data_IF_486820454453
#
_entry.id   IF_486820454453
#
_cell.length_a   1.000
_cell.length_b   1.000
_cell.length_c   1.000
_cell.angle_alpha   90.00
_cell.angle_beta   90.00
_cell.angle_gamma   90.00
#
_symmetry.space_group_name_H-M   'P 1'
#
loop_
_entity.id
_entity.type
_entity.pdbx_description
1 polymer ?
#
# COMPACT_ATOMS: atom_id res chain seq x y z
N UNK A 1 4.46 11.17 -11.24
CA UNK A 1 5.47 11.83 -11.77
C UNK A 1 4.78 13.66 -10.89
N UNK A 2 5.23 13.38 -9.73
CA UNK A 2 5.06 14.69 -8.86
C UNK A 2 5.42 15.83 -8.57
N UNK A 3 5.34 16.68 -9.72
CA UNK A 3 5.85 17.60 -10.50
C UNK A 3 5.97 19.00 -9.60
N UNK A 4 4.54 18.98 -8.95
CA UNK A 4 4.33 20.04 -8.87
C UNK A 4 2.71 19.89 -7.69
N UNK A 5 2.72 20.82 -6.49
CA UNK A 5 1.26 20.76 -5.69
C UNK A 5 0.20 20.26 -6.22
N UNK A 6 0.08 20.83 -7.70
CA UNK A 6 -1.54 20.26 -8.24
C UNK A 6 -1.69 19.04 -8.59
N UNK A 7 -0.04 18.53 -9.61
CA UNK A 7 -0.63 16.99 -9.44
C UNK A 7 -0.52 15.88 -8.30
N UNK A 8 0.54 16.42 -7.39
CA UNK A 8 0.09 15.49 -5.76
C UNK A 8 -1.25 16.17 -5.61
N UNK A 9 -1.87 17.15 -5.19
CA UNK A 9 -2.86 17.13 -4.88
C UNK A 9 -4.29 16.18 -5.53
N UNK A 10 -4.02 16.31 -6.87
CA UNK A 10 -4.94 15.49 -7.92
C UNK A 10 -4.66 13.83 -7.75
N UNK A 11 -3.49 13.46 -7.59
CA UNK A 11 -3.39 12.68 -7.72
C UNK A 11 -3.80 12.09 -6.09
N UNK A 12 -3.59 12.71 -5.07
CA UNK A 12 -4.06 12.41 -3.75
C UNK A 12 -5.30 12.22 -3.25
N UNK A 13 -6.15 12.99 -4.55
CA UNK A 13 -7.43 13.19 -4.40
C UNK A 13 -8.27 11.95 -4.82
N UNK A 14 -7.39 11.31 -6.46
CA UNK A 14 -8.16 10.62 -6.76
C UNK A 14 -7.59 8.62 -6.12
N UNK A 15 -6.72 8.69 -5.72
CA UNK A 15 -6.20 7.38 -4.48
C UNK A 15 -7.20 7.61 -3.55
N UNK A 16 -7.76 8.77 -2.86
CA UNK A 16 -8.57 8.37 -1.77
C UNK A 16 -9.97 8.32 -2.20
N UNK A 17 -10.30 8.67 -3.12
CA UNK A 17 -11.40 7.66 -4.00
C UNK A 17 -11.31 6.16 -4.33
N UNK A 18 -10.23 5.96 -4.49
CA UNK A 18 -10.38 4.90 -4.95
C UNK A 18 -9.92 3.59 -3.62
N UNK A 19 -9.17 4.33 -2.66
CA UNK A 19 -9.17 4.05 -1.67
C UNK A 19 -10.15 3.78 -0.81
N UNK A 20 -11.04 5.06 -0.38
CA UNK A 20 -12.67 4.61 -0.15
C UNK A 20 -13.56 3.71 -0.09
N UNK A 21 -13.38 3.55 -2.13
CA UNK A 21 -13.96 2.28 -2.85
C UNK A 21 -13.34 1.18 -2.33
N UNK A 22 -12.30 0.78 -2.16
CA UNK A 22 -11.83 -0.45 -1.86
C UNK A 22 -12.01 -0.80 -0.55
N UNK A 23 -11.66 -0.22 0.48
CA UNK A 23 -12.16 0.00 1.93
C UNK A 23 -13.36 -1.22 1.73
N UNK A 24 -14.60 -0.27 1.02
CA UNK A 24 -16.05 -0.20 1.37
C UNK A 24 -16.22 -1.56 0.86
N UNK A 25 -15.11 -2.19 0.18
CA UNK A 25 -15.30 -3.55 -0.91
C UNK A 25 -14.81 -4.84 -0.11
N UNK A 26 -14.08 -4.37 1.20
CA UNK A 26 -13.16 -5.64 1.64
C UNK A 26 -14.56 -5.91 2.97
N UNK A 27 -14.54 -7.29 2.91
CA UNK A 27 -15.82 -7.89 3.86
C UNK A 27 -14.86 -8.51 5.28
N UNK A 28 -13.86 -8.91 5.17
CA UNK A 28 -13.50 -8.70 6.61
C UNK A 28 -12.08 -7.92 7.56
N UNK A 29 -12.08 -7.84 8.60
CA UNK A 29 -10.95 -7.25 8.90
C UNK A 29 -9.63 -7.57 8.51
N UNK A 30 -9.26 -8.65 8.39
CA UNK A 30 -8.17 -8.82 8.14
C UNK A 30 -7.92 -8.81 6.59
N UNK A 31 -8.63 -7.96 5.82
CA UNK A 31 -8.64 -7.46 4.58
C UNK A 31 -8.01 -5.83 4.56
N UNK A 32 -8.35 -5.27 5.30
CA UNK A 32 -8.28 -4.23 5.83
C UNK A 32 -7.01 -3.00 5.54
N UNK A 33 -6.13 -4.16 6.13
CA UNK A 33 -4.60 -3.46 5.60
C UNK A 33 -4.01 -3.69 4.12
N UNK A 34 -4.63 -4.39 3.68
CA UNK A 34 -4.36 -4.42 1.78
C UNK A 34 -5.42 -3.40 1.16
N UNK A 35 -6.87 -3.59 1.60
CA UNK A 35 -7.77 -2.83 1.19
C UNK A 35 -7.42 -0.85 1.18
N UNK A 36 -6.64 -0.37 2.56
CA UNK A 36 -5.95 0.48 3.25
C UNK A 36 -5.09 1.00 2.03
N UNK A 37 -4.19 0.13 1.33
CA UNK A 37 -3.18 1.08 0.79
C UNK A 37 -3.00 2.12 -0.11
N UNK A 38 -4.38 1.43 -0.88
CA UNK A 38 -4.27 3.52 -1.93
C UNK A 38 -4.57 4.62 -0.92
N UNK A 39 -5.35 4.29 0.21
CA UNK A 39 -5.42 5.63 0.93
C UNK A 39 -4.01 6.35 1.81
N UNK A 40 -3.02 4.89 2.45
CA UNK A 40 -1.71 5.20 2.83
C UNK A 40 -1.06 6.04 1.45
N UNK A 41 -1.00 5.57 0.01
CA UNK A 41 -0.52 6.26 -1.15
C UNK A 41 -1.27 7.72 -0.99
N UNK A 42 -2.42 8.17 -1.14
CA UNK A 42 -3.06 9.30 -1.13
C UNK A 42 -2.62 10.39 -0.08
N UNK A 43 -2.51 9.79 1.06
CA UNK A 43 -1.90 10.30 2.42
C UNK A 43 -0.60 11.07 2.04
N UNK A 44 0.55 9.92 1.55
CA UNK A 44 1.40 10.09 1.31
C UNK A 44 1.57 11.27 0.08
N UNK A 45 0.52 11.35 -0.98
CA UNK A 45 0.75 12.30 -2.23
C UNK A 45 0.90 13.81 -1.87
N UNK A 46 -0.92 13.41 -0.66
CA UNK A 46 -1.04 15.13 0.00
C UNK A 46 -0.46 15.32 0.65
N UNK A 47 0.93 15.06 1.35
CA UNK A 47 1.99 15.33 2.04
C UNK A 47 2.97 16.00 1.35
N UNK A 48 3.27 15.60 -0.20
CA UNK A 48 4.21 15.94 -1.32
C UNK A 48 3.64 17.02 -1.79
N UNK A 49 2.02 16.94 -2.00
CA UNK A 49 1.39 18.29 -2.52
C UNK A 49 1.50 19.96 -1.52
N UNK A 50 1.77 19.09 0.09
CA UNK A 50 2.15 20.48 1.19
C UNK A 50 3.77 21.04 0.97
N UNK A 51 4.63 19.65 1.10
CA UNK A 51 5.97 20.00 1.03
C UNK A 51 6.08 20.90 -0.38
N UNK A 52 5.69 20.98 -1.89
CA UNK A 52 5.58 21.90 -2.89
C UNK A 52 5.20 22.92 -2.17
N UNK A 53 4.47 23.39 -1.48
CA UNK A 53 3.67 24.39 -1.13
C UNK A 53 4.99 25.30 -0.22
N UNK A 54 5.57 24.26 0.76
CA UNK A 54 7.11 25.41 1.44
C UNK A 54 7.50 25.94 0.68
N UNK A 55 8.10 25.16 -0.23
CA UNK A 55 9.14 25.85 -1.68
C UNK A 55 8.73 27.22 -1.70
N UNK A 56 7.21 27.73 -1.91
CA UNK A 56 6.99 29.08 -2.53
C UNK A 56 6.94 29.87 -1.51
N UNK A 57 6.31 29.27 -0.21
CA UNK A 57 6.19 29.99 1.06
C UNK A 57 7.78 30.41 2.24
N UNK A 58 7.80 30.81 2.52
CA UNK A 58 8.89 31.15 4.42
C UNK A 58 8.47 30.33 4.68
N UNK A 59 8.56 28.85 4.95
CA UNK A 59 7.81 28.06 6.54
C UNK A 59 8.45 27.32 6.45
N UNK A 60 9.58 26.82 6.64
CA UNK A 60 10.80 26.56 7.49
C UNK A 60 10.13 25.26 7.98
N UNK A 61 9.89 25.26 9.08
CA UNK A 61 9.32 24.43 10.14
C UNK A 61 7.85 23.44 9.39
N UNK A 62 8.02 24.06 8.77
CA UNK A 62 6.18 23.40 7.62
C UNK A 62 7.10 22.49 6.62
N UNK A 63 7.76 22.79 5.87
CA UNK A 63 9.04 21.92 5.06
C UNK A 63 9.60 20.58 5.69
N UNK A 64 10.40 21.18 6.59
CA UNK A 64 10.83 20.35 7.78
C UNK A 64 9.96 19.19 8.44
N UNK A 65 8.63 19.26 8.83
CA UNK A 65 7.68 18.41 9.79
C UNK A 65 7.13 17.50 8.56
N UNK A 66 7.24 17.77 7.44
CA UNK A 66 6.10 17.38 6.14
C UNK A 66 7.14 16.57 5.76
N UNK A 67 8.74 16.62 4.80
CA UNK A 67 9.80 16.09 4.78
C UNK A 67 10.03 14.64 5.54
N UNK A 68 9.81 15.08 7.09
CA UNK A 68 9.62 14.03 8.18
C UNK A 68 9.01 12.71 7.96
N UNK A 69 7.32 13.22 7.93
CA UNK A 69 6.31 12.44 7.78
C UNK A 69 6.32 11.57 6.09
N UNK A 70 6.75 12.94 4.83
CA UNK A 70 6.76 11.76 3.80
C UNK A 70 7.60 11.13 3.99
N UNK A 71 9.05 11.43 4.40
CA UNK A 71 9.89 10.14 4.28
C UNK A 71 9.66 9.28 5.14
N UNK A 72 8.74 9.12 6.47
CA UNK A 72 8.33 7.95 7.46
C UNK A 72 7.72 7.09 6.34
N UNK A 73 6.79 7.85 5.36
CA UNK A 73 5.75 6.64 4.71
C UNK A 73 6.53 6.14 3.65
N UNK A 74 7.25 7.03 3.11
CA UNK A 74 8.50 5.99 2.03
C UNK A 74 9.28 5.12 2.32
N UNK A 75 9.93 5.36 3.48
CA UNK A 75 11.31 4.46 4.07
C UNK A 75 10.49 3.10 5.11
N UNK A 76 9.92 4.30 6.03
CA UNK A 76 9.44 3.22 7.11
C UNK A 76 8.47 2.49 7.00
N UNK A 77 6.98 3.05 6.64
CA UNK A 77 5.79 2.16 6.28
C UNK A 77 5.96 1.37 5.60
N UNK A 78 6.40 1.35 4.54
CA UNK A 78 6.41 -0.09 3.37
C UNK A 78 6.81 -1.16 3.52
N UNK A 79 8.09 -1.34 4.21
CA UNK A 79 8.92 -1.87 4.33
C UNK A 79 8.09 -3.05 5.18
N UNK A 80 7.64 -2.82 6.36
CA UNK A 80 6.46 -3.45 7.29
C UNK A 80 5.29 -3.69 7.26
N UNK A 81 4.43 -3.01 6.18
CA UNK A 81 3.08 -2.74 6.29
C UNK A 81 2.75 -3.45 5.52
N UNK A 82 2.90 -3.41 4.08
CA UNK A 82 3.43 -4.50 2.83
C UNK A 82 3.00 -5.77 3.35
N UNK A 83 4.29 -6.48 3.84
CA UNK A 83 4.38 -7.94 4.19
C UNK A 83 3.42 -8.14 5.32
N UNK A 84 2.87 -7.29 6.05
CA UNK A 84 1.98 -7.57 7.03
C UNK A 84 0.61 -7.79 6.73
N UNK A 85 0.12 -6.86 5.64
CA UNK A 85 -0.93 -6.91 5.15
C UNK A 85 -1.23 -7.66 3.98
N UNK A 86 0.04 -8.55 3.38
CA UNK A 86 0.05 -9.77 3.09
C UNK A 86 0.00 -10.92 3.96
N UNK A 87 0.19 -11.16 4.54
CA UNK A 87 0.48 -12.05 5.49
C UNK A 87 -1.27 -12.13 6.50
N UNK A 88 -1.82 -11.17 6.10
CA UNK A 88 -3.24 -11.05 7.20
C UNK A 88 -4.11 -11.39 5.64
N UNK A 89 -4.09 -11.44 4.71
CA UNK A 89 -5.00 -12.05 4.03
C UNK A 89 -4.81 -13.43 3.50
N UNK A 90 -3.29 -14.21 3.32
CA UNK A 90 -2.81 -15.30 2.77
C UNK A 90 -3.73 -16.62 3.58
N UNK A 91 -4.39 -17.06 2.95
CA UNK A 91 -5.01 -18.75 3.49
C UNK A 91 -3.81 -19.34 4.45
N UNK A 92 -4.42 -20.33 5.22
CA UNK A 92 -3.68 -21.01 6.21
C UNK A 92 -2.86 -21.81 5.07
N UNK A 93 -1.28 -22.22 5.47
CA UNK A 93 -0.29 -23.12 5.01
C UNK A 93 1.33 -22.71 5.07
N UNK A 94 1.96 -23.23 4.39
CA UNK A 94 3.56 -23.57 4.54
C UNK A 94 3.66 -21.94 4.10
N UNK A 95 3.68 -20.93 2.83
CA UNK A 95 3.61 -19.90 2.87
C UNK A 95 3.48 -19.10 3.96
N UNK A 96 2.40 -18.93 4.75
CA UNK A 96 2.82 -17.97 5.98
C UNK A 96 3.98 -18.27 6.54
N UNK A 97 4.57 -19.06 6.66
CA UNK A 97 6.60 -19.05 7.81
C UNK A 97 7.49 -18.27 6.87
N UNK A 98 7.24 -17.99 5.55
CA UNK A 98 7.89 -17.50 4.75
C UNK A 98 7.45 -16.26 4.73
N UNK A 99 6.13 -15.67 4.39
CA UNK A 99 5.87 -14.07 4.75
C UNK A 99 5.82 -13.82 6.25
N UNK A 100 6.03 -14.36 7.28
CA UNK A 100 6.43 -14.13 8.65
C UNK A 100 7.69 -13.82 8.27
N UNK A 101 8.61 -14.61 7.91
CA UNK A 101 9.81 -14.25 8.20
C UNK A 101 9.93 -12.96 7.42
N UNK A 102 9.91 -12.31 6.46
CA UNK A 102 9.30 -11.23 5.46
C UNK A 102 8.82 -10.30 5.98
N UNK A 103 7.65 -10.50 7.28
CA UNK A 103 7.53 -9.33 7.87
C UNK A 103 8.55 -9.16 9.04
N UNK A 104 9.13 -10.26 9.84
CA UNK A 104 10.36 -9.73 10.69
C UNK A 104 11.80 -9.24 9.67
N UNK A 105 11.97 -9.74 8.84
CA UNK A 105 12.90 -8.71 8.01
C UNK A 105 12.58 -7.29 7.34
N UNK A 106 11.09 -7.10 7.15
CA UNK A 106 10.63 -5.61 6.97
C UNK A 106 10.91 -4.94 8.36
N UNK A 107 10.11 -5.75 9.38
CA UNK A 107 10.34 -4.63 10.47
C UNK A 107 11.49 -4.26 10.97
N UNK A 108 12.53 -5.30 11.15
CA UNK A 108 13.90 -5.07 11.65
C UNK A 108 14.57 -3.99 10.66
N UNK A 109 13.92 -3.88 9.36
CA UNK A 109 14.39 -2.79 8.32
C UNK A 109 14.32 -1.28 8.39
N UNK A 110 12.47 -1.81 9.00
CA UNK A 110 11.70 -0.78 9.05
C UNK A 110 12.89 0.60 10.28
N UNK A 111 12.62 -0.36 11.35
CA UNK A 111 13.51 -0.24 12.47
C UNK A 111 14.65 0.65 12.44
N UNK A 112 15.57 0.28 11.49
CA UNK A 112 17.00 0.59 10.92
C UNK A 112 16.53 2.34 9.81
N UNK A 113 15.22 2.14 9.35
CA UNK A 113 15.44 3.05 8.24
C UNK A 113 14.91 4.22 9.56
N UNK A 114 13.92 4.17 10.59
CA UNK A 114 13.38 5.17 11.66
C UNK A 114 14.47 5.64 12.30
N UNK A 115 15.46 4.74 12.74
CA UNK A 115 16.59 5.20 13.24
C UNK A 115 17.23 6.08 12.41
N UNK A 116 17.62 5.98 10.81
CA UNK A 116 18.51 7.07 10.54
C UNK A 116 17.54 8.41 10.30
N UNK A 117 16.71 7.72 9.92
CA UNK A 117 15.60 8.87 9.92
C UNK A 117 15.49 10.42 10.78
N UNK A 118 15.64 9.65 12.49
CA UNK A 118 16.00 10.47 13.26
C UNK A 118 16.96 10.76 13.45
N UNK A 119 18.35 10.00 13.47
CA UNK A 119 19.65 9.92 13.47
C UNK A 119 20.10 11.23 12.71
N UNK A 120 19.57 10.99 11.35
CA UNK A 120 20.34 11.99 10.70
C UNK A 120 19.60 13.36 9.79
N UNK A 121 19.57 14.40 10.19
CA UNK A 121 18.47 15.73 9.26
C UNK A 121 18.13 14.68 7.67
N UNK A 122 16.87 14.68 7.62
CA UNK A 122 16.50 14.75 5.71
C UNK A 122 16.32 16.12 5.81
N UNK A 123 16.66 16.56 4.44
CA UNK A 123 16.17 17.74 3.96
C UNK A 123 15.45 17.30 2.72
N UNK A 124 14.16 18.24 2.37
CA UNK A 124 13.90 18.29 0.93
C UNK A 124 14.48 19.48 0.39
N UNK A 125 14.83 19.21 -1.29
CA UNK A 125 15.25 20.02 -2.00
C UNK A 125 14.38 20.34 -3.51
N UNK A 126 14.05 21.32 -3.55
CA UNK A 126 13.16 21.40 -4.90
C UNK A 126 14.91 20.91 -5.99
N UNK A 127 14.93 20.26 -6.65
CA UNK A 127 15.96 20.23 -8.21
C UNK A 127 15.03 19.66 -9.01
N UNK A 128 15.26 20.88 -10.21
CA UNK A 128 14.10 20.64 -11.63
C UNK A 128 12.61 20.68 -10.85
N UNK A 129 12.25 19.83 -12.02
CA UNK A 129 10.73 19.35 -11.39
C UNK A 129 10.66 18.15 -10.54
N UNK A 130 11.66 17.97 -9.44
CA UNK A 130 11.39 17.03 -8.43
C UNK A 130 12.03 17.23 -7.17
N UNK A 131 11.22 16.64 -6.13
CA UNK A 131 11.31 17.16 -4.81
C UNK A 131 13.21 15.68 -4.63
N UNK A 132 14.40 16.30 -4.20
CA UNK A 132 15.05 15.30 -4.09
C UNK A 132 15.30 15.29 -2.19
N UNK A 133 15.17 14.02 -1.79
CA UNK A 133 15.05 13.91 -0.16
C UNK A 133 16.63 13.49 0.19
N UNK A 134 17.75 14.51 0.42
CA UNK A 134 18.70 14.52 0.49
C UNK A 134 19.05 13.15 1.98
N UNK A 135 18.94 12.26 2.02
CA UNK A 135 19.89 11.47 3.35
C UNK A 135 20.68 10.45 3.22
N UNK A 136 21.72 10.41 3.79
CA UNK A 136 22.83 9.55 4.05
C UNK A 136 22.64 8.05 4.80
N UNK A 137 22.40 7.61 3.54
CA UNK A 137 22.13 5.59 3.44
C UNK A 137 23.44 5.14 3.57
N UNK A 138 23.85 5.15 5.12
CA UNK A 138 25.00 3.44 4.92
C UNK A 138 24.06 2.65 4.37
N UNK A 139 25.30 2.04 3.58
CA UNK A 139 24.54 0.54 2.68
C UNK A 139 23.77 0.91 1.73
N UNK A 140 23.30 1.77 1.09
CA UNK A 140 22.30 2.02 0.43
C UNK A 140 22.04 0.87 -0.54
N UNK A 141 22.64 0.20 -1.15
CA UNK A 141 22.60 -1.47 -1.92
C UNK A 141 21.98 -2.31 -1.40
N UNK A 142 22.54 -2.48 -0.06
CA UNK A 142 21.71 -3.41 0.87
C UNK A 142 20.18 -3.03 1.40
N UNK A 143 20.07 -2.10 2.08
CA UNK A 143 18.97 -1.66 2.31
C UNK A 143 18.11 -1.21 1.15
N UNK A 144 18.25 -1.20 -0.43
CA UNK A 144 17.38 -1.01 -0.97
C UNK A 144 16.78 -2.27 -1.49
N UNK A 145 17.77 -3.34 -1.54
CA UNK A 145 17.69 -4.90 -1.52
C UNK A 145 16.17 -5.12 -0.88
N UNK A 146 17.14 -5.27 0.47
CA UNK A 146 15.92 -5.24 1.48
C UNK A 146 14.43 -4.84 1.54
N UNK A 147 14.58 -3.75 1.32
CA UNK A 147 13.28 -2.84 0.89
C UNK A 147 12.58 -3.32 -0.16
N UNK A 148 13.17 -3.55 -1.61
CA UNK A 148 12.17 -4.25 -2.59
C UNK A 148 12.28 -5.64 -2.27
N UNK A 149 13.21 -6.49 -1.74
CA UNK A 149 12.39 -8.30 -1.24
C UNK A 149 11.63 -7.74 -0.37
N UNK A 150 11.54 -7.28 0.82
CA UNK A 150 10.08 -7.02 1.68
C UNK A 150 8.54 -6.39 0.79
N UNK A 151 9.28 -5.51 -0.06
CA UNK A 151 7.56 -4.90 -0.71
C UNK A 151 7.13 -5.39 -1.63
N UNK A 152 7.74 -6.26 -3.07
CA UNK A 152 7.35 -6.86 -3.67
C UNK A 152 7.46 -8.56 -3.87
N UNK A 153 8.52 -9.59 -3.08
CA UNK A 153 8.29 -10.71 -3.22
C UNK A 153 7.08 -11.07 -2.27
N UNK A 154 7.29 -10.28 -0.72
CA UNK A 154 5.55 -10.90 -0.09
C UNK A 154 4.55 -11.05 -0.78
N UNK A 155 4.20 -9.44 -1.86
CA UNK A 155 2.90 -10.09 -2.87
C UNK A 155 3.16 -11.21 -3.45
N UNK A 156 4.10 -11.21 -4.13
CA UNK A 156 4.62 -11.97 -5.33
C UNK A 156 4.35 -13.43 -4.99
N UNK A 157 4.91 -13.82 -3.05
CA UNK A 157 4.24 -15.00 -2.51
C UNK A 157 2.90 -15.48 -2.66
N UNK A 158 1.71 -14.63 -2.34
CA UNK A 158 0.86 -15.07 -2.00
C UNK A 158 -0.06 -16.28 -2.88
N UNK A 159 -1.10 -16.71 -2.27
CA UNK A 159 -2.03 -17.33 -3.41
C UNK A 159 -3.02 -16.72 -4.19
N UNK A 160 -2.93 -15.47 -3.77
CA UNK A 160 -4.14 -14.72 -4.05
C UNK A 160 -3.80 -13.95 -5.66
N UNK A 161 -4.08 -14.35 -6.42
CA UNK A 161 -3.95 -13.83 -8.28
C UNK A 161 -3.69 -12.21 -7.98
N UNK A 162 -5.04 -11.56 -8.05
CA UNK A 162 -4.83 -9.85 -7.94
C UNK A 162 -3.51 -9.33 -6.79
N UNK A 163 -3.01 -9.97 -5.97
CA UNK A 163 -1.95 -9.79 -5.17
C UNK A 163 -0.64 -9.88 -5.62
N UNK A 164 -0.83 -10.79 -6.24
CA UNK A 164 0.62 -11.51 -7.27
C UNK A 164 0.95 -10.38 -8.66
N UNK A 165 -0.42 -10.20 -8.74
CA UNK A 165 -0.76 -8.76 -9.77
C UNK A 165 -0.18 -7.69 -9.45
N UNK A 166 -0.59 -7.44 -8.47
CA UNK A 166 -0.06 -6.27 -7.82
C UNK A 166 1.48 -6.37 -7.66
N UNK A 167 2.13 -7.49 -6.59
CA UNK A 167 3.77 -7.34 -6.43
C UNK A 167 4.24 -7.48 -7.90
N UNK A 168 4.01 -8.04 -9.34
CA UNK A 168 4.24 -7.77 -10.38
C UNK A 168 4.74 -6.30 -10.88
N UNK A 169 3.86 -5.88 -10.98
CA UNK A 169 3.30 -4.32 -11.22
C UNK A 169 4.51 -3.85 -10.52
N UNK A 170 4.31 -3.68 -9.27
CA UNK A 170 5.13 -2.96 -7.92
C UNK A 170 6.58 -3.51 -8.55
N UNK A 171 6.75 -4.69 -8.85
CA UNK A 171 8.60 -5.01 -9.19
C UNK A 171 9.07 -4.60 -10.26
N UNK A 172 8.13 -4.51 -11.05
CA UNK A 172 8.11 -3.63 -12.72
C UNK A 172 8.03 -2.15 -12.77
N UNK A 173 7.55 -1.63 -12.33
CA UNK A 173 7.32 -0.43 -11.59
C UNK A 173 8.82 0.27 -11.07
N UNK A 174 9.26 -0.41 -10.20
CA UNK A 174 10.42 -0.25 -9.21
C UNK A 174 11.51 -0.29 -10.16
N UNK A 175 11.45 -1.39 -11.09
CA UNK A 175 12.71 -1.44 -11.69
C UNK A 175 13.31 -0.40 -13.28
N UNK A 176 11.67 0.04 -13.36
CA UNK A 176 11.54 0.81 -14.64
C UNK A 176 12.10 2.48 -13.48
N UNK A 177 11.56 2.50 -13.07
CA UNK A 177 12.15 3.82 -12.17
C UNK A 177 13.67 3.67 -11.74
N UNK A 178 13.95 2.68 -10.65
CA UNK A 178 15.20 2.68 -10.77
C UNK A 178 16.00 3.03 -12.20
N UNK A 179 15.93 1.83 -13.30
CA UNK A 179 17.07 2.00 -14.37
C UNK A 179 16.68 3.48 -15.17
N UNK A 180 15.49 4.30 -15.33
CA UNK A 180 15.59 5.43 -15.74
C UNK A 180 16.14 7.21 -14.88
N UNK A 181 15.56 6.95 -13.49
CA UNK A 181 15.50 7.62 -12.82
C UNK A 181 15.88 7.66 -11.25
N UNK A 182 17.03 6.85 -11.36
CA UNK A 182 17.89 6.03 -9.82
C UNK A 182 17.73 7.38 -8.66
N UNK A 183 17.71 8.61 -9.42
CA UNK A 183 18.18 10.00 -8.51
C UNK A 183 16.76 10.20 -8.29
N UNK A 184 15.82 10.20 -8.93
CA UNK A 184 14.78 10.91 -8.67
C UNK A 184 13.52 9.68 -8.38
N UNK A 185 13.96 8.61 -7.65
CA UNK A 185 13.28 6.85 -7.73
C UNK A 185 12.21 7.40 -6.46
N UNK A 186 12.17 7.64 -5.81
CA UNK A 186 10.61 7.84 -4.81
C UNK A 186 9.65 8.44 -5.47
N UNK A 187 9.96 9.98 -6.14
CA UNK A 187 9.36 10.94 -7.44
C UNK A 187 8.54 10.10 -8.07
N UNK A 188 9.10 9.13 -8.59
CA UNK A 188 9.11 8.14 -9.67
C UNK A 188 8.08 7.36 -9.39
N UNK A 189 8.24 6.62 -8.84
CA UNK A 189 7.94 5.17 -8.01
C UNK A 189 6.74 5.57 -7.51
N UNK A 190 6.19 6.99 -7.01
CA UNK A 190 4.58 7.14 -6.34
C UNK A 190 3.70 7.45 -7.91
N UNK A 191 4.19 7.45 -8.99
CA UNK A 191 3.40 8.06 -10.01
C UNK A 191 2.36 6.86 -10.14
N UNK A 192 3.10 5.53 -10.18
CA UNK A 192 2.61 3.86 -10.03
C UNK A 192 1.51 4.04 -9.13
N UNK A 193 1.58 4.88 -8.32
CA UNK A 193 0.40 4.08 -6.74
C UNK A 193 -0.79 4.45 -7.23
N UNK A 194 -1.52 5.38 -8.25
CA UNK A 194 -2.88 5.38 -8.86
C UNK A 194 -2.81 4.03 -9.88
N UNK A 195 -2.44 3.41 -10.61
CA UNK A 195 -2.38 2.06 -11.24
C UNK A 195 -1.95 1.09 -10.57
N UNK A 196 -1.22 0.69 -9.22
CA UNK A 196 -1.34 -0.07 -8.50
C UNK A 196 -2.46 0.06 -7.52
N UNK A 197 -2.59 0.98 -6.87
CA UNK A 197 -4.46 1.35 -6.80
C UNK A 197 -5.65 0.76 -7.17
N UNK A 198 -5.59 0.91 -8.14
CA UNK A 198 -6.59 0.26 -9.17
C UNK A 198 -6.21 -0.96 -8.94
N UNK A 199 -5.14 -1.83 -9.40
CA UNK A 199 -4.90 -3.29 -9.07
C UNK A 199 -5.65 -3.85 -7.78
N UNK A 200 -5.05 -3.01 -6.89
CA UNK A 200 -6.22 -3.13 -5.91
C UNK A 200 -7.57 -3.24 -5.63
N UNK A 201 -8.01 -2.04 -6.32
CA UNK A 201 -9.49 -2.60 -6.43
C UNK A 201 -10.30 -3.14 -7.02
N UNK A 202 -10.01 -3.57 -8.27
CA UNK A 202 -10.23 -4.52 -9.36
C UNK A 202 -9.91 -5.99 -8.57
N UNK A 203 -8.79 -6.07 -7.37
CA UNK A 203 -9.07 -7.18 -6.72
C UNK A 203 -10.04 -7.51 -5.76
N UNK A 204 -10.45 -6.30 -4.90
CA UNK A 204 -11.73 -5.90 -4.05
C UNK A 204 -12.90 -6.44 -5.36
N UNK A 205 -13.15 -5.43 -6.17
CA UNK A 205 -14.27 -5.52 -6.90
C UNK A 205 -14.77 -6.55 -7.65
N UNK A 206 -14.03 -7.31 -7.64
CA UNK A 206 -14.37 -8.69 -9.17
C UNK A 206 -14.56 -10.06 -8.44
N UNK A 207 -14.37 -9.62 -7.04
CA UNK A 207 -14.88 -10.92 -5.99
C UNK A 207 -16.54 -11.42 -6.39
N UNK A 208 -16.67 -12.49 -6.83
CA UNK A 208 -18.10 -13.40 -6.88
C UNK A 208 -18.82 -12.81 -5.26
N UNK A 209 -19.64 -11.98 -5.11
CA UNK A 209 -20.83 -11.64 -4.43
C UNK A 209 -21.52 -13.13 -3.75
N UNK A 210 -20.68 -13.34 -3.05
CA UNK A 210 -22.34 -14.40 -2.31
C UNK A 210 -23.51 -13.59 -2.37
N UNK A 211 -24.02 -13.42 -3.14
CA UNK A 211 -25.30 -13.45 -2.84
C UNK A 211 -26.12 -14.63 -3.67
N UNK A 212 -26.46 -15.37 -2.43
CA UNK A 212 -27.80 -16.05 -2.14
C UNK A 212 -27.57 -17.53 -0.90
N UNK A 213 -27.61 -17.22 0.05
CA UNK A 213 -28.27 -18.53 0.86
C UNK A 213 -29.50 -17.85 2.12
N UNK A 214 -30.45 -17.17 1.59
CA UNK A 214 -31.41 -16.60 2.48
C UNK A 214 -33.06 -17.15 2.29
N UNK A 215 -32.69 -17.89 1.12
CA UNK A 215 -34.79 -18.33 0.64
C UNK A 215 -34.57 -19.38 0.11
N UNK A 216 -33.97 -20.87 0.76
CA UNK A 216 -34.49 -21.77 0.84
C UNK A 216 -34.89 -23.20 1.98
N UNK A 217 -34.74 -22.04 3.01
CA UNK A 217 -35.30 -22.83 4.30
C UNK A 217 -36.62 -22.26 5.58
N UNK A 218 -37.53 -21.60 4.40
CA UNK A 218 -38.57 -21.51 5.10
C UNK A 218 -39.83 -22.16 4.66
N UNK A 219 -39.50 -23.25 3.29
CA UNK A 219 -40.39 -23.79 2.78
C UNK A 219 -40.72 -25.37 3.47
N UNK A 220 -39.96 -25.68 4.19
CA UNK A 220 -40.05 -26.66 4.62
C UNK A 220 -40.83 -27.37 5.89
N UNK A 221 -41.36 -26.51 6.36
CA UNK A 221 -42.07 -26.17 7.61
C UNK A 221 -43.33 -25.86 7.67
N UNK A 222 -44.14 -25.79 6.74
CA UNK A 222 -45.55 -25.67 6.80
C UNK A 222 -46.46 -26.86 5.60
N UNK A 223 -46.69 -28.22 6.33
CA UNK A 223 -47.41 -29.07 6.19
C UNK A 223 -48.24 -29.41 7.62
N UNK A 224 -49.60 -29.04 7.43
CA UNK A 224 -50.47 -29.53 8.26
C UNK A 224 -50.76 -31.26 8.83
N UNK A 225 -50.49 -31.93 9.79
CA UNK A 225 -50.51 -33.12 10.02
C UNK A 225 -52.00 -33.26 9.59
N UNK A 226 -52.83 -33.38 8.42
CA UNK A 226 -54.64 -33.54 8.87
C UNK A 226 -54.57 -35.22 8.75
N UNK A 227 -54.83 -35.62 9.68
CA UNK A 227 -55.92 -36.62 10.38
C UNK A 227 -56.24 -37.87 8.85
N UNK A 228 -55.92 -39.35 9.32
CA UNK A 228 -57.06 -40.00 9.28
C UNK A 228 -56.67 -41.59 9.95
N UNK A 229 -57.81 -41.86 10.57
CA UNK A 229 -58.27 -43.31 11.10
C UNK A 229 -58.18 -44.06 9.89
N UNK A 230 -58.07 -45.42 10.96
CA UNK A 230 -58.78 -46.82 9.97
C UNK A 230 -57.22 -47.89 9.43
N UNK A 231 -57.42 -48.58 10.22
CA UNK A 231 -58.07 -50.03 10.98
C UNK A 231 -56.73 -50.84 11.42
#
# INVERSE_FOLDING_TARGET
>A
MCFSATASFSGGVVLLGIGAFTLKSARSPLEWPFAAIPVLFAIQQLIEGVIWLTFSAVTPLLNTVMTHAYSFFSHVLWPIYLPVAVLMIEPAGGRRRTLTVLVVAGAVLSAYLLYVLFAFPVVSRPTGQHVEYDSPHFFAAAVMTLYLVSTTVSPLLSTLRGVKVFGALALLSFGAAYYFYATWFISVWCFFAALLSTVIYIHFAWRPTDRGDVRQTSGILDQPDTLEKRT
#
